data_IF_019696886774
#
_entry.id   IF_019696886774
#
_cell.length_a   1.000
_cell.length_b   1.000
_cell.length_c   1.000
_cell.angle_alpha   90.00
_cell.angle_beta   90.00
_cell.angle_gamma   90.00
#
_symmetry.space_group_name_H-M   'P 1'
#
loop_
_entity.id
_entity.type
_entity.pdbx_description
1 polymer ?
#
# COMPACT_ATOMS: atom_id res chain seq x y z
N UNK A 1 16.37 0.69 27.49
CA UNK A 1 16.16 -0.61 26.35
C UNK A 1 17.24 -1.34 25.92
N UNK A 2 17.42 -2.31 25.91
CA UNK A 2 18.72 -2.82 25.57
C UNK A 2 18.26 -4.20 24.82
N UNK A 3 17.65 -4.33 24.38
CA UNK A 3 16.85 -5.36 23.46
C UNK A 3 15.84 -5.35 23.23
N UNK A 4 15.46 -6.09 21.73
CA UNK A 4 14.07 -5.71 20.98
C UNK A 4 13.00 -6.04 21.73
N UNK A 5 12.93 -7.10 22.41
CA UNK A 5 12.03 -7.56 23.33
C UNK A 5 11.54 -6.75 24.57
N UNK A 6 12.46 -6.34 25.44
CA UNK A 6 11.68 -5.23 26.08
C UNK A 6 11.63 -3.74 25.32
N UNK A 7 12.29 -3.73 24.29
CA UNK A 7 11.27 -2.45 23.54
C UNK A 7 9.93 -3.21 22.77
N UNK A 8 9.98 -3.97 22.57
CA UNK A 8 8.20 -4.21 22.15
C UNK A 8 7.48 -4.48 23.57
N UNK A 9 8.15 -4.83 24.94
CA UNK A 9 7.08 -5.01 26.17
C UNK A 9 6.95 -3.87 26.47
N UNK A 10 7.60 -2.74 26.37
CA UNK A 10 7.61 -1.07 26.63
C UNK A 10 6.37 -0.53 25.74
N UNK A 11 6.26 -1.03 24.08
CA UNK A 11 5.52 -0.37 23.28
C UNK A 11 4.32 -0.77 23.39
N UNK A 12 4.08 -2.59 24.00
CA UNK A 12 2.82 -3.18 24.18
C UNK A 12 2.42 -3.04 25.55
N UNK A 13 2.84 -2.41 26.45
CA UNK A 13 2.26 -1.82 27.67
C UNK A 13 1.79 -0.23 27.45
N UNK A 14 2.21 0.48 26.44
CA UNK A 14 1.37 1.55 26.61
C UNK A 14 0.73 2.28 24.77
N UNK A 15 0.96 1.37 23.92
CA UNK A 15 0.96 1.94 22.57
C UNK A 15 0.30 0.45 21.60
N UNK A 16 0.99 -0.52 21.62
CA UNK A 16 0.79 -2.11 20.75
C UNK A 16 -0.36 -2.77 21.60
N UNK A 17 -0.76 -3.87 20.63
CA UNK A 17 -1.38 -5.20 21.39
C UNK A 17 -0.30 -5.98 21.57
N UNK A 18 -0.18 -6.81 23.22
CA UNK A 18 0.52 -7.54 23.76
C UNK A 18 0.21 -9.07 22.57
N UNK A 19 1.14 -9.66 21.91
CA UNK A 19 1.41 -10.79 20.98
C UNK A 19 1.28 -10.28 19.76
N UNK A 20 0.62 -9.05 19.48
CA UNK A 20 0.75 -9.01 17.74
C UNK A 20 1.82 -8.50 17.32
N UNK A 21 2.34 -9.38 15.76
CA UNK A 21 3.59 -8.72 15.50
C UNK A 21 3.53 -7.25 15.01
N UNK A 22 4.78 -6.65 15.49
CA UNK A 22 5.00 -5.49 15.40
C UNK A 22 5.82 -4.75 13.99
N UNK A 23 4.49 -5.32 13.24
CA UNK A 23 4.82 -4.39 11.86
C UNK A 23 5.41 -2.17 11.99
N UNK A 24 5.76 -2.16 10.44
CA UNK A 24 6.27 -0.52 10.20
C UNK A 24 5.44 0.31 10.72
N UNK A 25 3.96 -0.37 10.23
CA UNK A 25 2.47 0.40 11.02
C UNK A 25 2.12 0.49 12.06
N UNK A 26 2.47 -0.38 12.91
CA UNK A 26 2.40 -0.81 13.98
C UNK A 26 3.41 0.99 14.85
N UNK A 27 4.48 0.65 14.56
CA UNK A 27 5.67 1.76 14.79
C UNK A 27 5.12 3.12 15.09
N UNK A 28 4.71 3.37 13.54
CA UNK A 28 4.54 4.80 13.00
C UNK A 28 3.50 4.86 13.95
N UNK A 29 2.51 4.24 14.39
CA UNK A 29 1.24 4.84 15.02
C UNK A 29 1.22 4.62 16.35
N UNK A 30 2.63 3.90 16.88
CA UNK A 30 2.77 3.93 18.20
C UNK A 30 3.66 5.45 18.54
N UNK A 31 4.26 5.93 17.45
CA UNK A 31 5.31 6.96 17.38
C UNK A 31 3.86 8.52 16.97
N UNK A 32 3.02 7.85 16.25
CA UNK A 32 2.51 9.56 16.47
C UNK A 32 1.55 9.58 17.40
N UNK A 33 0.98 8.38 18.70
CA UNK A 33 -0.08 7.96 19.87
C UNK A 33 1.28 8.94 20.80
N UNK A 34 2.46 8.33 20.95
CA UNK A 34 3.66 9.27 21.54
C UNK A 34 3.79 10.83 21.40
N UNK A 35 3.22 11.66 20.38
CA UNK A 35 3.69 12.36 19.90
C UNK A 35 2.35 13.32 20.46
N UNK A 36 1.13 12.78 20.84
CA UNK A 36 0.39 13.52 21.50
C UNK A 36 0.57 13.42 22.93
N UNK A 37 1.41 13.06 23.63
CA UNK A 37 1.64 13.05 25.10
C UNK A 37 1.73 14.57 25.08
N UNK A 38 2.14 14.63 26.11
CA UNK A 38 1.89 16.40 26.99
C UNK A 38 3.50 16.63 27.23
N UNK A 39 4.30 18.12 26.53
CA UNK A 39 5.26 18.14 26.69
C UNK A 39 6.51 17.84 25.46
N UNK A 40 5.87 17.66 24.68
CA UNK A 40 6.81 17.62 23.67
C UNK A 40 7.08 18.64 22.39
N UNK A 41 8.10 18.89 21.99
CA UNK A 41 8.07 20.18 21.24
C UNK A 41 8.12 20.25 19.72
N UNK A 42 7.36 21.02 18.81
CA UNK A 42 7.60 20.68 17.78
C UNK A 42 8.36 20.44 16.51
N UNK A 43 9.98 20.49 17.28
CA UNK A 43 11.06 20.16 16.53
C UNK A 43 10.89 18.71 16.48
N UNK A 44 10.71 17.82 18.03
CA UNK A 44 10.59 16.96 18.20
C UNK A 44 9.58 16.37 17.68
N UNK A 45 8.54 16.49 17.41
CA UNK A 45 7.36 16.27 16.68
C UNK A 45 7.67 15.88 15.20
N UNK A 46 8.80 16.87 14.39
CA UNK A 46 8.82 16.77 13.45
C UNK A 46 10.30 15.38 13.01
N UNK A 47 10.77 15.80 13.91
CA UNK A 47 11.85 14.77 14.25
C UNK A 47 11.09 13.45 14.06
N UNK A 48 10.42 13.20 15.16
CA UNK A 48 9.87 11.75 15.09
C UNK A 48 9.06 11.44 13.89
N UNK A 49 8.15 12.47 13.45
CA UNK A 49 7.62 12.20 11.81
C UNK A 49 8.55 11.87 11.02
N UNK A 50 9.93 12.51 10.84
CA UNK A 50 10.34 12.28 10.20
C UNK A 50 11.26 11.03 9.92
N UNK A 51 11.69 10.40 10.82
CA UNK A 51 11.84 8.52 11.39
C UNK A 51 10.86 7.37 11.34
N UNK A 52 9.61 8.04 11.55
CA UNK A 52 8.25 7.45 11.45
C UNK A 52 8.39 7.00 10.07
N UNK A 53 8.13 8.13 8.86
CA UNK A 53 8.16 8.03 7.40
C UNK A 53 9.35 7.37 7.15
N UNK A 54 10.82 8.00 7.91
CA UNK A 54 11.95 6.88 6.83
C UNK A 54 12.33 5.42 7.20
N UNK A 55 11.53 5.16 8.46
CA UNK A 55 11.08 3.67 9.06
C UNK A 55 10.13 2.63 8.06
N UNK A 56 9.04 3.26 7.46
CA UNK A 56 8.04 2.59 6.70
C UNK A 56 8.46 2.91 5.55
N UNK A 57 9.76 3.60 4.82
CA UNK A 57 9.92 3.69 3.19
C UNK A 57 11.44 2.81 3.31
N UNK A 58 11.96 2.62 4.58
CA UNK A 58 13.05 1.49 4.47
C UNK A 58 12.04 -0.10 5.00
N UNK A 59 11.00 -0.03 5.55
CA UNK A 59 9.91 -1.44 5.38
C UNK A 59 9.54 -1.68 3.90
N UNK A 60 9.05 -0.72 3.15
CA UNK A 60 8.60 -1.05 1.70
C UNK A 60 9.92 -1.27 1.03
N UNK A 61 11.01 -0.75 0.83
CA UNK A 61 11.94 -1.46 0.29
C UNK A 61 12.59 -2.61 0.72
N UNK A 62 13.14 -2.98 1.71
CA UNK A 62 12.93 -4.21 1.99
C UNK A 62 12.11 -5.41 1.67
N UNK A 63 10.70 -5.16 1.64
CA UNK A 63 9.68 -5.83 1.01
C UNK A 63 10.16 -6.18 -0.31
N UNK A 64 9.96 -5.21 -1.09
CA UNK A 64 10.31 -5.10 -2.65
C UNK A 64 11.40 -5.51 -3.30
N UNK A 65 12.66 -5.53 -2.64
CA UNK A 65 13.16 -6.32 -2.22
C UNK A 65 13.46 -7.96 -2.57
N UNK A 66 12.74 -8.34 -1.19
CA UNK A 66 12.14 -9.76 -1.22
C UNK A 66 11.28 -10.06 -2.30
N UNK A 67 10.55 -9.61 -2.74
CA UNK A 67 9.44 -9.48 -3.53
C UNK A 67 10.78 -10.03 -4.96
N UNK A 68 11.39 -8.88 -5.03
CA UNK A 68 11.62 -9.26 -6.61
C UNK A 68 12.71 -10.03 -6.64
N UNK A 69 13.23 -10.41 -5.58
CA UNK A 69 14.44 -11.98 -5.07
C UNK A 69 13.82 -12.97 -5.49
N UNK A 70 12.31 -12.93 -5.00
CA UNK A 70 11.61 -13.89 -4.94
C UNK A 70 11.37 -14.48 -6.52
N UNK A 71 10.72 -13.21 -7.45
CA UNK A 71 10.25 -13.21 -8.72
C UNK A 71 11.53 -13.75 -9.41
N UNK A 72 12.62 -13.18 -9.49
CA UNK A 72 13.63 -13.51 -10.56
C UNK A 72 14.12 -14.84 -10.02
N UNK A 73 14.45 -15.34 -8.37
CA UNK A 73 14.75 -16.83 -8.56
C UNK A 73 13.56 -17.83 -9.57
N UNK A 74 12.40 -17.40 -8.86
CA UNK A 74 11.06 -18.32 -9.90
C UNK A 74 11.77 -18.30 -11.08
N UNK A 75 11.49 -17.41 -11.57
CA UNK A 75 11.62 -17.04 -13.35
C UNK A 75 13.36 -17.78 -13.73
N UNK A 76 13.96 -17.48 -12.84
CA UNK A 76 15.52 -18.01 -13.35
C UNK A 76 15.30 -19.45 -13.30
N UNK A 77 14.34 -20.48 -12.51
CA UNK A 77 14.44 -22.12 -12.15
C UNK A 77 12.91 -21.95 -13.67
N UNK A 78 12.19 -21.40 -13.98
CA UNK A 78 10.90 -21.59 -15.18
C UNK A 78 11.59 -21.38 -16.24
N UNK A 79 12.74 -20.51 -16.75
CA UNK A 79 13.42 -20.27 -18.05
C UNK A 79 13.94 -21.32 -18.04
N UNK A 80 15.10 -21.44 -16.79
CA UNK A 80 16.35 -22.54 -16.95
C UNK A 80 15.46 -24.00 -16.90
N UNK A 81 13.88 -24.43 -16.90
CA UNK A 81 13.32 -25.55 -16.80
C UNK A 81 12.89 -25.50 -18.12
N UNK A 82 12.50 -24.33 -18.95
CA UNK A 82 11.47 -24.58 -20.34
C UNK A 82 12.77 -24.45 -21.37
N UNK A 83 13.49 -23.92 -21.23
CA UNK A 83 14.47 -23.38 -22.79
C UNK A 83 15.83 -24.60 -22.31
N UNK A 84 16.03 -25.02 -20.99
CA UNK A 84 17.24 -25.72 -21.50
C UNK A 84 16.78 -27.13 -21.91
N UNK A 85 15.75 -27.86 -22.27
CA UNK A 85 15.56 -28.85 -23.85
C UNK A 85 15.82 -28.42 -24.95
N UNK A 86 14.74 -27.44 -25.46
CA UNK A 86 15.26 -26.57 -26.39
C UNK A 86 17.10 -26.62 -26.98
N UNK A 87 17.76 -25.76 -26.49
CA UNK A 87 19.04 -25.72 -26.01
C UNK A 87 19.40 -27.24 -26.42
N UNK A 88 19.28 -28.41 -25.56
CA UNK A 88 19.56 -29.73 -26.26
C UNK A 88 19.59 -30.23 -27.39
N UNK A 89 18.00 -29.53 -28.22
CA UNK A 89 17.84 -29.90 -29.34
C UNK A 89 18.71 -29.18 -30.35
N UNK A 90 18.77 -27.72 -29.96
CA UNK A 90 19.48 -27.24 -31.22
C UNK A 90 21.01 -27.44 -31.24
N UNK A 91 21.71 -28.16 -30.01
CA UNK A 91 23.04 -28.53 -30.17
C UNK A 91 23.30 -30.11 -30.62
N UNK A 92 21.67 -30.79 -30.79
CA UNK A 92 22.20 -32.33 -30.84
C UNK A 92 21.65 -31.73 -32.90
N UNK A 93 20.88 -30.74 -33.52
CA UNK A 93 20.93 -30.60 -34.79
C UNK A 93 21.70 -29.94 -35.59
N UNK A 94 22.91 -29.35 -34.62
CA UNK A 94 24.15 -28.56 -35.24
C UNK A 94 24.83 -29.59 -35.08
N UNK A 95 25.36 -30.50 -34.26
CA UNK A 95 26.16 -31.83 -34.37
C UNK A 95 25.40 -32.84 -35.50
N UNK A 96 24.31 -32.76 -35.70
CA UNK A 96 23.88 -33.40 -37.19
C UNK A 96 24.15 -32.78 -38.24
N UNK A 97 24.05 -31.69 -38.20
CA UNK A 97 24.54 -30.72 -39.36
C UNK A 97 25.84 -30.61 -39.88
N UNK A 98 26.81 -30.51 -38.84
CA UNK A 98 28.38 -31.23 -38.66
C UNK A 98 28.14 -32.42 -39.67
N UNK A 99 27.68 -33.63 -38.77
CA UNK A 99 28.08 -34.83 -39.92
C UNK A 99 27.91 -34.88 -41.25
N UNK A 100 26.42 -34.11 -41.72
CA UNK A 100 26.15 -33.99 -43.12
C UNK A 100 27.00 -33.78 -43.65
N UNK A 101 27.67 -32.35 -43.45
CA UNK A 101 28.52 -31.57 -43.76
C UNK A 101 29.94 -31.93 -44.32
N UNK A 102 30.62 -32.70 -42.85
CA UNK A 102 31.40 -33.93 -43.74
C UNK A 102 30.83 -34.84 -44.19
N UNK A 103 29.89 -35.51 -44.08
CA UNK A 103 29.41 -36.40 -45.41
C UNK A 103 29.63 -35.95 -47.02
N UNK A 104 29.08 -34.55 -46.88
CA UNK A 104 29.29 -33.94 -48.16
C UNK A 104 30.67 -33.49 -48.56
N UNK A 105 31.08 -33.27 -48.22
CA UNK A 105 32.52 -32.76 -48.46
C UNK A 105 33.18 -34.16 -49.12
N UNK A 106 33.11 -35.62 -47.70
CA UNK A 106 33.78 -36.29 -48.23
C UNK A 106 32.86 -36.73 -49.90
N UNK A 107 31.41 -36.99 -50.12
CA UNK A 107 31.14 -36.73 -51.19
C UNK A 107 31.56 -35.97 -52.53
N UNK A 108 31.81 -34.37 -52.55
CA UNK A 108 32.60 -34.06 -53.21
C UNK A 108 33.60 -34.18 -53.76
N UNK A 109 34.54 -34.87 -52.24
CA UNK A 109 35.95 -35.41 -53.06
C UNK A 109 35.74 -36.19 -53.54
N UNK A 110 35.21 -37.57 -52.99
CA UNK A 110 34.76 -38.58 -54.33
C UNK A 110 34.74 -38.56 -55.55
N UNK A 111 33.45 -37.23 -55.37
CA UNK A 111 33.09 -36.70 -57.31
C UNK A 111 34.38 -36.10 -57.81
N UNK A 112 35.28 -35.23 -57.07
CA UNK A 112 36.19 -34.26 -57.71
C UNK A 112 37.56 -35.22 -58.34
N UNK A 113 37.30 -36.54 -57.38
CA UNK A 113 38.21 -37.82 -58.24
C UNK A 113 37.74 -38.35 -59.32
N UNK A 114 36.45 -38.60 -59.12
CA UNK A 114 36.01 -39.29 -60.21
C UNK A 114 35.65 -38.30 -61.55
N UNK A 115 36.22 -36.85 -61.16
CA UNK A 115 35.83 -35.88 -62.60
C UNK A 115 37.40 -35.75 -63.29
N UNK A 116 38.22 -36.00 -62.03
CA UNK A 116 40.15 -35.83 -62.67
C UNK A 116 40.02 -36.94 -63.54
N UNK A 117 39.61 -38.44 -63.26
CA UNK A 117 39.68 -39.76 -64.31
C UNK A 117 38.65 -39.01 -65.36
N UNK A 118 37.89 -37.78 -65.84
CA UNK A 118 36.96 -37.54 -66.83
C UNK A 118 37.45 -36.82 -67.45
N UNK A 119 38.47 -36.01 -68.02
CA UNK A 119 38.47 -34.47 -69.32
C UNK A 119 38.89 -33.32 -68.65
N UNK A 120 39.79 -32.63 -69.44
CA UNK A 120 40.04 -31.80 -69.37
C UNK A 120 39.32 -30.46 -69.82
N UNK A 121 39.79 -29.11 -69.64
CA UNK A 121 39.04 -28.60 -69.76
C UNK A 121 37.82 -27.20 -70.03
N UNK A 122 36.96 -26.32 -69.80
CA UNK A 122 36.27 -25.24 -69.73
C UNK A 122 35.19 -24.54 -68.97
N UNK A 123 35.59 -23.61 -68.70
CA UNK A 123 34.92 -21.93 -68.52
C UNK A 123 34.72 -21.69 -67.22
N UNK A 124 34.62 -21.08 -66.63
CA UNK A 124 35.07 -19.86 -64.94
C UNK A 124 33.69 -19.54 -65.49
N UNK A 125 32.43 -19.60 -64.15
CA UNK A 125 32.00 -18.82 -64.01
C UNK A 125 31.86 -18.88 -62.35
N UNK A 126 31.76 -17.39 -61.44
CA UNK A 126 31.69 -17.34 -60.02
C UNK A 126 30.10 -17.12 -59.29
N UNK A 127 29.65 -17.67 -58.56
CA UNK A 127 28.04 -16.77 -58.10
C UNK A 127 28.09 -15.55 -57.06
N UNK A 128 27.32 -14.58 -57.25
CA UNK A 128 27.61 -13.29 -56.65
C UNK A 128 26.64 -13.73 -55.43
N UNK A 129 27.67 -13.06 -54.11
CA UNK A 129 27.42 -12.63 -53.07
C UNK A 129 26.04 -11.74 -52.43
N UNK A 130 25.72 -12.59 -51.52
CA UNK A 130 24.69 -11.60 -50.51
C UNK A 130 24.68 -9.86 -50.22
N UNK A 131 23.38 -9.61 -50.37
CA UNK A 131 23.27 -8.69 -49.09
C UNK A 131 21.66 -8.62 -48.41
N UNK A 132 21.15 -9.06 -47.27
CA UNK A 132 20.23 -8.43 -46.35
C UNK A 132 20.81 -7.99 -45.41
N UNK A 133 21.12 -6.27 -45.84
CA UNK A 133 20.59 -5.60 -44.68
C UNK A 133 19.69 -4.35 -44.88
N UNK A 134 18.68 -4.34 -44.37
CA UNK A 134 18.25 -2.39 -44.06
C UNK A 134 16.41 -3.35 -43.31
N UNK A 135 16.73 -1.89 -42.51
CA UNK A 135 15.69 -1.74 -41.98
C UNK A 135 15.32 -2.14 -40.20
N UNK A 136 16.24 -2.17 -39.49
CA UNK A 136 16.23 -1.23 -37.83
C UNK A 136 16.99 -0.38 -37.32
N UNK A 137 16.71 0.71 -37.10
CA UNK A 137 16.86 1.80 -36.38
C UNK A 137 15.98 2.87 -36.97
N UNK A 138 15.86 3.77 -35.32
CA UNK A 138 15.34 5.13 -35.32
C UNK A 138 13.59 4.90 -35.21
N UNK A 139 12.75 5.03 -34.13
CA UNK A 139 12.01 5.92 -33.34
C UNK A 139 12.53 6.32 -32.68
N UNK A 140 13.35 7.15 -31.60
CA UNK A 140 13.56 7.60 -30.39
C UNK A 140 13.00 8.93 -30.31
N UNK A 141 11.87 8.44 -29.60
CA UNK A 141 10.75 9.64 -29.44
C UNK A 141 11.36 10.40 -28.12
N UNK A 142 11.95 11.11 -27.58
CA UNK A 142 11.70 12.22 -27.12
C UNK A 142 11.38 12.26 -25.74
N UNK A 143 13.00 12.40 -24.72
CA UNK A 143 12.86 12.42 -23.27
C UNK A 143 13.44 14.08 -22.93
N UNK A 144 12.11 15.29 -22.93
CA UNK A 144 12.33 15.92 -22.44
C UNK A 144 10.65 16.25 -22.14
N UNK A 145 10.08 16.13 -21.30
CA UNK A 145 8.99 17.00 -20.36
C UNK A 145 10.01 16.83 -18.47
N UNK A 146 9.76 18.20 -18.35
CA UNK A 146 10.42 19.09 -17.13
C UNK A 146 9.40 18.21 -15.99
N UNK A 147 9.70 17.28 -14.98
CA UNK A 147 9.48 17.21 -14.04
C UNK A 147 9.32 18.20 -12.80
N UNK A 148 8.26 18.74 -13.08
CA UNK A 148 7.79 20.31 -11.58
C UNK A 148 7.19 18.97 -10.59
N UNK A 149 7.49 18.98 -9.60
CA UNK A 149 7.16 18.91 -8.36
C UNK A 149 5.76 18.06 -8.21
N UNK A 150 5.64 17.25 -7.12
CA UNK A 150 4.74 16.60 -6.16
C UNK A 150 3.84 15.44 -6.79
N UNK A 151 4.04 14.46 -6.53
CA UNK A 151 3.17 13.52 -6.52
C UNK A 151 3.23 12.76 -5.49
N UNK A 152 3.22 13.49 -3.53
CA UNK A 152 2.51 12.29 -2.64
C UNK A 152 1.67 13.33 -1.89
N UNK A 153 0.89 14.33 -2.64
CA UNK A 153 -0.76 14.43 -1.96
C UNK A 153 -2.08 14.20 -2.08
N UNK A 154 -1.98 13.31 -2.99
CA UNK A 154 -2.83 12.52 -3.94
C UNK A 154 -3.02 10.85 -2.51
N UNK A 155 -1.94 10.82 -2.58
CA UNK A 155 -2.00 9.09 -2.25
C UNK A 155 -2.27 9.55 -0.66
N UNK A 156 -1.13 10.36 -0.05
CA UNK A 156 -1.39 10.58 1.60
C UNK A 156 -2.57 10.84 1.98
N UNK A 157 -3.78 11.39 1.07
CA UNK A 157 -4.98 12.25 1.50
C UNK A 157 -5.45 10.97 1.33
N UNK A 158 -5.29 9.89 0.86
CA UNK A 158 -6.16 9.13 0.15
C UNK A 158 -6.03 7.87 1.16
N UNK A 159 -4.61 7.41 1.49
CA UNK A 159 -4.33 6.50 3.20
C UNK A 159 -4.76 7.54 4.41
N UNK A 160 -4.96 8.46 4.70
CA UNK A 160 -5.57 9.11 5.56
C UNK A 160 -7.05 8.88 5.50
N UNK A 161 -7.83 8.90 4.27
CA UNK A 161 -9.18 9.16 4.69
C UNK A 161 -9.38 7.44 4.36
N UNK A 162 -8.39 6.24 4.11
CA UNK A 162 -9.12 4.58 4.26
C UNK A 162 -8.68 4.90 5.89
N UNK A 163 -8.10 5.39 6.44
CA UNK A 163 -7.56 4.97 7.76
C UNK A 163 -8.68 5.68 8.62
N UNK A 164 -9.70 6.92 8.39
CA UNK A 164 -10.50 7.43 8.87
C UNK A 164 -11.92 6.53 8.87
N UNK A 165 -11.97 5.86 7.53
CA UNK A 165 -12.88 5.07 7.47
C UNK A 165 -13.32 3.98 7.69
N UNK A 166 -12.43 3.44 8.37
CA UNK A 166 -11.96 2.31 9.65
C UNK A 166 -12.30 2.71 11.39
N UNK A 167 -12.76 4.02 11.27
CA UNK A 167 -12.54 4.54 12.71
C UNK A 167 -13.41 4.74 13.35
N UNK A 168 -14.34 4.18 14.72
CA UNK A 168 -15.63 4.27 14.92
C UNK A 168 -15.51 4.94 16.30
N UNK A 169 -15.97 6.19 16.63
CA UNK A 169 -15.57 7.11 17.86
C UNK A 169 -17.07 6.66 18.46
N UNK A 170 -16.70 6.01 20.02
CA UNK A 170 -17.69 5.98 20.38
C UNK A 170 -17.46 6.90 22.39
N UNK A 171 -18.59 7.42 22.46
CA UNK A 171 -19.03 8.40 23.62
C UNK A 171 -18.98 7.63 24.98
N UNK A 172 -18.36 7.56 25.77
CA UNK A 172 -19.13 7.27 27.18
C UNK A 172 -19.43 7.93 28.11
N UNK A 173 -20.65 7.69 28.86
CA UNK A 173 -21.04 8.70 29.96
C UNK A 173 -20.17 8.56 30.97
N UNK A 174 -19.94 10.01 31.75
CA UNK A 174 -19.47 9.49 32.82
C UNK A 174 -19.07 8.84 34.17
N UNK A 175 -20.44 8.00 34.10
CA UNK A 175 -20.45 7.13 35.20
C UNK A 175 -20.90 5.49 34.60
N UNK A 176 -19.86 5.53 33.30
CA UNK A 176 -19.43 4.10 32.71
C UNK A 176 -18.77 3.10 33.66
N UNK A 177 -19.38 1.90 35.00
CA UNK A 177 -18.72 1.65 35.50
C UNK A 177 -17.74 0.05 34.78
N UNK A 178 -17.97 -0.13 33.38
CA UNK A 178 -17.29 -0.57 32.54
C UNK A 178 -16.02 -0.35 32.36
N UNK A 179 -15.88 0.85 31.87
CA UNK A 179 -15.17 1.27 31.20
C UNK A 179 -14.35 3.22 31.49
N UNK A 180 -13.75 3.22 33.14
CA UNK A 180 -13.48 4.31 33.32
C UNK A 180 -12.12 4.47 33.16
N UNK A 181 -11.21 5.39 33.23
CA UNK A 181 -9.98 5.77 33.01
C UNK A 181 -9.18 5.30 33.86
N UNK A 182 -9.92 4.57 34.79
CA UNK A 182 -9.06 3.24 36.10
C UNK A 182 -9.64 2.14 35.38
N UNK A 183 -10.17 1.96 34.56
CA UNK A 183 -10.07 0.22 34.22
C UNK A 183 -8.84 0.28 33.03
N UNK A 184 -8.02 -1.06 34.04
CA UNK A 184 -7.10 -1.39 33.03
C UNK A 184 -7.38 -1.82 31.28
N UNK A 185 -6.55 -1.20 30.81
CA UNK A 185 -6.34 -1.10 29.31
C UNK A 185 -6.95 -2.55 28.61
N UNK A 186 -6.69 -3.47 29.14
CA UNK A 186 -6.33 -5.10 28.87
C UNK A 186 -7.90 -5.66 28.90
N UNK A 187 -8.62 -5.07 30.44
CA UNK A 187 -10.04 -5.01 30.61
C UNK A 187 -10.80 -4.57 29.06
N UNK A 188 -10.53 -3.64 28.85
CA UNK A 188 -11.26 -2.36 27.71
C UNK A 188 -11.01 -3.10 26.66
N UNK A 189 -9.86 -3.70 26.34
CA UNK A 189 -9.63 -4.15 25.36
C UNK A 189 -10.75 -5.58 25.03
N UNK A 190 -10.64 -6.25 25.97
CA UNK A 190 -11.23 -7.37 26.00
C UNK A 190 -12.81 -7.63 25.77
N UNK A 191 -13.23 -6.40 26.74
CA UNK A 191 -15.24 -5.85 26.43
C UNK A 191 -15.59 -5.62 25.12
N UNK A 192 -14.38 -4.65 24.71
CA UNK A 192 -14.60 -4.41 23.33
C UNK A 192 -14.69 -5.56 22.31
N UNK A 193 -13.88 -6.40 22.40
CA UNK A 193 -13.56 -7.84 21.51
C UNK A 193 -14.80 -8.67 21.91
N UNK A 194 -15.42 -8.39 23.11
CA UNK A 194 -16.43 -9.24 22.94
C UNK A 194 -17.70 -8.44 22.70
N UNK A 195 -17.60 -7.64 22.78
CA UNK A 195 -19.01 -6.87 21.91
C UNK A 195 -19.20 -6.74 20.14
N UNK A 196 -17.45 -6.28 19.71
CA UNK A 196 -17.53 -7.27 18.36
C UNK A 196 -18.02 -8.02 18.24
N UNK A 197 -17.40 -9.30 18.87
CA UNK A 197 -17.75 -10.54 18.32
C UNK A 197 -19.29 -10.87 18.92
N UNK A 198 -20.18 -10.27 19.53
CA UNK A 198 -21.52 -10.91 19.73
C UNK A 198 -22.36 -9.67 18.66
N UNK A 199 -21.71 -8.76 17.35
CA UNK A 199 -22.10 -8.36 16.69
C UNK A 199 -21.58 -9.10 15.02
N UNK A 200 -20.94 -9.86 15.68
CA UNK A 200 -20.25 -10.80 14.15
C UNK A 200 -21.17 -11.70 14.03
N UNK A 201 -21.71 -11.46 12.61
CA UNK A 201 -22.88 -12.47 12.00
C UNK A 201 -22.22 -13.46 11.50
N UNK A 202 -22.38 -14.58 10.88
CA UNK A 202 -21.90 -15.71 10.17
C UNK A 202 -21.75 -15.23 8.54
N UNK A 203 -23.42 -13.92 8.45
CA UNK A 203 -22.94 -13.19 7.16
C UNK A 203 -22.37 -11.91 6.91
N UNK A 204 -21.88 -11.40 8.04
CA UNK A 204 -21.05 -10.10 8.13
C UNK A 204 -20.01 -9.86 7.81
N UNK A 205 -19.32 -8.96 7.75
CA UNK A 205 -17.88 -8.60 7.38
C UNK A 205 -17.05 -9.21 8.35
N UNK A 206 -15.59 -10.20 7.92
CA UNK A 206 -15.02 -10.44 9.88
C UNK A 206 -14.70 -9.42 10.49
N UNK A 207 -15.06 -8.69 11.58
CA UNK A 207 -14.80 -7.64 12.24
C UNK A 207 -13.63 -8.10 12.82
N UNK A 208 -12.65 -7.29 12.92
CA UNK A 208 -11.32 -7.20 13.52
C UNK A 208 -10.97 -5.87 14.13
N UNK A 209 -10.35 -6.05 15.61
CA UNK A 209 -10.08 -4.45 16.25
C UNK A 209 -8.62 -4.66 15.69
N UNK A 210 -8.49 -3.63 15.46
CA UNK A 210 -7.20 -3.12 14.87
C UNK A 210 -6.28 -2.37 16.50
N UNK A 211 -7.13 -0.88 16.46
CA UNK A 211 -6.65 -0.24 17.88
C UNK A 211 -7.79 0.14 18.55
N UNK A 212 -7.25 0.70 19.52
CA UNK A 212 -8.14 1.44 20.95
C UNK A 212 -7.13 2.86 21.30
N UNK A 213 -7.72 3.49 21.44
CA UNK A 213 -7.34 5.25 21.90
C UNK A 213 -8.32 5.51 23.19
N UNK A 214 -7.78 5.79 23.97
CA UNK A 214 -8.45 6.93 24.84
C UNK A 214 -8.59 8.22 24.74
N UNK A 215 -9.43 8.78 24.13
CA UNK A 215 -9.54 10.60 24.24
C UNK A 215 -10.14 10.77 25.06
N UNK A 216 -9.39 12.48 25.76
CA UNK A 216 -9.83 13.15 26.54
C UNK A 216 -11.62 13.21 26.04
N UNK A 217 -12.42 13.98 27.12
CA UNK A 217 -13.85 13.55 27.39
C UNK A 217 -15.08 12.04 27.08
N UNK A 218 -14.10 11.15 27.85
CA UNK A 218 -14.43 9.73 27.69
C UNK A 218 -15.08 9.21 26.83
N UNK A 219 -14.02 9.59 25.88
CA UNK A 219 -14.49 8.98 23.94
C UNK A 219 -13.17 8.14 23.61
N UNK A 220 -14.01 7.15 23.17
CA UNK A 220 -12.80 6.05 22.49
C UNK A 220 -13.08 5.39 21.80
N UNK A 221 -11.71 5.89 21.03
CA UNK A 221 -11.65 5.57 19.27
C UNK A 221 -11.01 4.14 18.97
N UNK A 222 -11.92 3.54 18.38
CA UNK A 222 -11.60 2.28 17.58
C UNK A 222 -11.25 2.53 16.31
N UNK A 223 -9.95 1.40 15.75
CA UNK A 223 -10.00 1.28 14.29
C UNK A 223 -10.18 -0.23 14.44
N UNK A 224 -10.93 -0.03 13.42
CA UNK A 224 -11.19 -1.88 12.62
C UNK A 224 -10.42 -1.94 11.51
N UNK A 225 -10.31 -3.37 11.31
CA UNK A 225 -9.77 -3.84 10.16
C UNK A 225 -10.17 -3.41 8.36
N UNK A 226 -11.48 -3.35 8.32
CA UNK A 226 -12.10 -2.59 7.30
C UNK A 226 -13.34 -1.47 7.38
N UNK A 227 -13.36 -0.43 6.63
CA UNK A 227 -14.64 0.08 6.36
C UNK A 227 -15.65 -0.42 6.67
N UNK A 228 -15.86 -1.85 5.82
CA UNK A 228 -17.28 -2.27 5.88
C UNK A 228 -17.97 -3.04 7.39
N UNK A 229 -16.47 -3.08 8.03
CA UNK A 229 -16.50 -3.42 9.41
C UNK A 229 -17.55 -2.45 9.92
N UNK A 230 -16.78 -0.99 9.73
CA UNK A 230 -17.25 -0.04 10.71
C UNK A 230 -18.33 0.67 10.13
N UNK A 231 -18.96 0.41 8.60
CA UNK A 231 -20.31 0.38 8.14
C UNK A 231 -21.23 -0.55 9.06
N UNK A 232 -21.18 -2.12 9.07
CA UNK A 232 -21.80 -2.73 9.46
C UNK A 232 -22.12 -2.36 11.39
N UNK A 233 -21.06 -2.04 12.13
CA UNK A 233 -21.37 -1.34 13.47
C UNK A 233 -22.34 -0.35 14.09
N UNK A 234 -21.78 0.66 12.37
CA UNK A 234 -23.38 1.69 12.49
C UNK A 234 -24.11 1.49 12.17
N UNK A 235 -24.59 -0.34 11.09
CA UNK A 235 -26.32 0.26 10.73
C UNK A 235 -26.92 -0.49 12.02
N UNK A 236 -28.26 0.17 11.93
CA UNK A 236 -29.36 0.21 13.51
C UNK A 236 -29.27 -1.26 14.21
N UNK A 237 -29.09 -2.55 13.59
CA UNK A 237 -28.70 -3.31 14.19
C UNK A 237 -27.48 -3.84 15.04
N UNK A 238 -26.68 -4.04 14.25
CA UNK A 238 -25.28 -4.21 14.63
C UNK A 238 -25.26 -3.11 15.47
N UNK A 239 -25.36 -1.60 15.78
CA UNK A 239 -25.42 -0.64 16.16
C UNK A 239 -25.85 -0.68 18.02
N UNK A 240 -27.19 -1.25 17.68
CA UNK A 240 -28.08 -1.63 19.15
C UNK A 240 -27.27 -2.83 20.01
N UNK A 241 -26.75 -4.31 19.10
CA UNK A 241 -26.40 -5.03 19.77
C UNK A 241 -24.88 -4.57 20.19
N UNK A 242 -24.24 -3.95 19.87
CA UNK A 242 -23.00 -3.49 20.22
C UNK A 242 -22.79 -2.91 21.26
N UNK A 243 -23.60 -1.69 21.35
CA UNK A 243 -24.02 -0.72 22.04
C UNK A 243 -24.27 -1.59 23.46
N UNK A 244 -25.54 -2.43 23.35
CA UNK A 244 -26.28 -3.59 24.68
C UNK A 244 -24.84 -3.86 25.17
N UNK A 245 -23.91 -4.48 24.75
CA UNK A 245 -23.02 -5.75 25.22
C UNK A 245 -22.05 -4.54 25.78
N UNK A 246 -21.66 -3.68 24.95
CA UNK A 246 -20.31 -2.43 25.76
C UNK A 246 -21.30 -2.21 27.33
N UNK A 247 -22.70 -2.30 27.50
CA UNK A 247 -23.39 -1.67 28.57
C UNK A 247 -23.09 0.35 28.90
N UNK A 248 -23.92 0.18 29.80
CA UNK A 248 -23.75 1.51 30.32
C UNK A 248 -24.69 2.53 29.27
N UNK A 249 -24.56 4.26 29.31
CA UNK A 249 -24.90 5.00 28.18
C UNK A 249 -24.16 5.39 27.67
N UNK A 250 -23.52 3.99 26.24
CA UNK A 250 -22.65 4.85 25.30
C UNK A 250 -22.91 5.02 24.12
N UNK A 251 -22.83 5.49 23.54
CA UNK A 251 -23.10 6.11 21.63
C UNK A 251 -22.21 6.42 20.73
N UNK A 252 -22.74 5.63 19.95
CA UNK A 252 -21.41 5.86 18.96
C UNK A 252 -21.56 7.39 17.90
N UNK A 253 -20.57 7.97 17.97
CA UNK A 253 -20.84 9.33 17.64
C UNK A 253 -20.01 9.58 15.89
N UNK A 254 -20.77 10.29 15.22
CA UNK A 254 -20.17 10.26 13.52
C UNK A 254 -19.09 11.92 14.28
N UNK A 255 -17.85 11.20 13.16
CA UNK A 255 -16.84 11.98 14.14
C UNK A 255 -16.57 12.83 12.34
N UNK A 256 -16.88 14.68 12.72
CA UNK A 256 -15.97 15.76 12.13
C UNK A 256 -14.70 15.46 11.85
N UNK A 257 -14.47 15.60 10.48
CA UNK A 257 -12.91 15.80 10.11
C UNK A 257 -12.79 17.57 9.47
N UNK A 258 -11.16 17.93 9.90
CA UNK A 258 -10.95 18.90 9.70
C UNK A 258 -10.19 18.87 8.62
N UNK A 259 -10.89 19.42 6.98
CA UNK A 259 -10.02 19.64 5.74
C UNK A 259 -9.63 21.05 6.01
N UNK A 260 -8.07 21.27 5.25
CA UNK A 260 -7.72 22.33 4.91
C UNK A 260 -7.78 22.85 3.39
N UNK A 261 -8.36 24.26 3.25
CA UNK A 261 -9.21 23.85 1.40
C UNK A 261 -8.24 25.26 0.92
N UNK A 262 -6.90 24.72 -0.25
CA UNK A 262 -6.31 26.02 -0.59
C UNK A 262 -7.10 26.83 -1.06
N UNK A 263 -7.09 28.29 -1.48
CA UNK A 263 -6.78 29.03 -2.20
C UNK A 263 -8.48 29.38 -2.35
N UNK A 264 -9.43 29.42 -1.49
CA UNK A 264 -11.00 30.35 -0.82
C UNK A 264 -10.74 31.73 -1.49
N UNK A 265 -11.57 32.30 -1.90
CA UNK A 265 -11.48 33.18 -2.75
C UNK A 265 -11.83 34.31 -1.04
N UNK A 266 -11.02 35.20 -1.07
CA UNK A 266 -11.13 36.31 0.03
C UNK A 266 -12.25 37.02 0.79
N UNK A 267 -13.17 37.30 -0.52
CA UNK A 267 -14.33 37.85 -0.52
C UNK A 267 -15.52 36.80 -0.22
N UNK A 268 -15.00 35.47 0.22
CA UNK A 268 -15.95 34.49 0.62
C UNK A 268 -17.16 35.01 1.83
N UNK A 269 -18.08 35.16 2.07
CA UNK A 269 -18.87 35.18 2.96
C UNK A 269 -19.04 33.40 4.09
N UNK A 270 -18.06 33.99 5.03
CA UNK A 270 -18.41 32.73 5.32
C UNK A 270 -19.18 32.55 6.78
N UNK A 271 -19.49 33.72 7.01
CA UNK A 271 -20.45 33.70 8.19
C UNK A 271 -22.08 33.54 7.54
N UNK A 272 -22.16 33.46 6.40
CA UNK A 272 -23.82 33.20 5.58
C UNK A 272 -23.28 31.90 5.43
N UNK A 273 -25.05 31.07 5.65
CA UNK A 273 -25.49 30.00 6.30
C UNK A 273 -25.82 29.56 5.12
N UNK A 274 -25.76 30.35 3.77
CA UNK A 274 -26.27 29.92 1.86
C UNK A 274 -24.51 29.21 1.84
N UNK A 275 -23.58 29.89 1.98
CA UNK A 275 -22.30 29.76 1.75
C UNK A 275 -22.04 28.29 1.61
N UNK A 276 -22.46 27.12 2.63
CA UNK A 276 -21.73 26.04 2.72
C UNK A 276 -22.58 24.94 2.08
N UNK A 277 -23.80 25.44 1.57
CA UNK A 277 -25.13 24.67 0.74
C UNK A 277 -24.45 25.16 -0.70
N UNK A 278 -24.22 26.36 -0.68
CA UNK A 278 -23.37 26.15 -2.28
C UNK A 278 -22.51 25.75 -2.46
N UNK A 279 -21.58 25.87 -1.91
CA UNK A 279 -20.45 25.30 -1.61
C UNK A 279 -20.45 23.36 -1.89
N UNK A 280 -21.63 22.63 -1.28
CA UNK A 280 -21.67 21.62 -1.48
C UNK A 280 -22.21 21.13 -2.84
N UNK A 281 -23.83 22.37 -3.23
CA UNK A 281 -23.82 21.49 -4.46
C UNK A 281 -22.63 21.94 -5.20
N UNK A 282 -21.87 23.12 -5.36
CA UNK A 282 -21.32 23.38 -6.39
C UNK A 282 -20.33 22.18 -6.94
N UNK A 283 -19.72 21.25 -5.61
CA UNK A 283 -18.82 20.20 -5.43
C UNK A 283 -19.65 18.71 -5.83
N UNK A 284 -20.88 18.69 -5.89
CA UNK A 284 -21.71 17.60 -5.95
C UNK A 284 -21.21 16.91 -4.46
N UNK A 285 -21.48 17.17 -3.35
CA UNK A 285 -21.37 16.32 -2.26
C UNK A 285 -22.37 16.72 -1.45
N UNK A 286 -23.05 15.41 -0.99
CA UNK A 286 -24.44 15.65 -0.41
C UNK A 286 -24.87 17.15 0.77
N UNK A 287 -25.76 17.50 0.65
CA UNK A 287 -26.24 18.37 1.57
C UNK A 287 -25.96 18.38 3.22
N UNK A 288 -25.50 19.28 3.74
CA UNK A 288 -25.09 19.17 5.38
C UNK A 288 -23.82 18.49 5.55
N UNK A 289 -23.03 17.54 4.72
CA UNK A 289 -21.81 17.26 5.33
C UNK A 289 -20.91 18.08 5.36
N UNK A 290 -20.73 19.69 5.05
CA UNK A 290 -20.03 20.60 5.61
C UNK A 290 -20.88 21.24 7.32
N UNK A 291 -20.17 20.68 8.07
CA UNK A 291 -20.17 21.11 9.27
C UNK A 291 -20.15 22.58 9.85
N UNK A 292 -19.24 23.18 9.61
CA UNK A 292 -18.62 24.58 9.84
C UNK A 292 -17.16 24.54 9.10
N UNK A 293 -16.96 25.95 9.18
CA UNK A 293 -15.80 26.84 7.79
C UNK A 293 -15.30 27.84 8.50
N UNK A 294 -14.10 27.73 8.85
CA UNK A 294 -13.37 29.25 9.53
C UNK A 294 -11.67 29.16 8.22
N UNK A 295 -11.45 30.59 8.52
CA UNK A 295 -10.23 30.82 8.37
C UNK A 295 -9.33 30.12 9.32
N UNK A 296 -8.12 29.57 8.77
CA UNK A 296 -7.07 29.33 9.14
C UNK A 296 -6.50 30.65 10.34
N UNK A 297 -6.78 31.28 8.96
CA UNK A 297 -5.50 33.22 9.14
C UNK A 297 -6.41 33.68 8.75
N UNK A 298 -7.01 34.55 9.79
CA UNK A 298 -8.04 36.07 8.97
C UNK A 298 -7.29 36.85 8.26
N UNK A 299 -8.37 36.73 6.89
CA UNK A 299 -7.52 37.01 5.58
C UNK A 299 -7.20 38.54 5.81
N UNK A 300 -7.57 39.59 6.82
CA UNK A 300 -7.64 41.16 6.86
C UNK A 300 -6.75 41.29 8.01
N UNK A 301 -5.94 40.33 8.33
CA UNK A 301 -4.88 40.79 9.36
C UNK A 301 -3.82 39.98 9.17
#
# INVERSE_FOLDING_TARGET
IKDIEMARTLLDQAYTIHGEPATSEHISQALFYILQAKGVNNTLHSIIWATAFLIRELAVLALAESITRAVTNKLDNSVLIAISPHIGKILAAADNLEKINEKANENVQLINARIKDTTDPSTTQTPTSWKIKDALVSTRANLNQILLGTHSAPEHARAHAAIKERQLLVELNSDHLLLDDKTKRETSVDLIRQAIDTVNHVDGPGLQLKSIAHLHNNCILLELNSQESTAWIRDTPGRATFLEKLGGMATIKDRQYSIVIPFLPVSTDLDSPNTLREMEDKNNIQTGLISHIKWIKDPRK
#
